data_IF_051046805183
#
_entry.id   IF_051046805183
#
_cell.length_a   1.000
_cell.length_b   1.000
_cell.length_c   1.000
_cell.angle_alpha   90.00
_cell.angle_beta   90.00
_cell.angle_gamma   90.00
#
_symmetry.space_group_name_H-M   'P 1'
#
loop_
_entity.id
_entity.type
_entity.pdbx_description
1 polymer ?
2 polymer ?
3 non-polymer ?
4 water ?
#
# COMPACT_ATOMS: atom_id res chain seq x y z
N UNK A 14 18.74 20.22 -7.77
CA UNK A 14 18.76 19.09 -6.87
C UNK A 14 18.74 19.78 -5.52
N UNK A 15 17.99 19.28 -4.55
CA UNK A 15 17.99 19.76 -3.17
C UNK A 15 17.60 18.56 -2.33
N UNK A 16 17.88 18.60 -1.04
CA UNK A 16 17.34 17.61 -0.11
C UNK A 16 16.62 18.34 1.00
N UNK A 17 15.86 17.62 1.83
CA UNK A 17 14.97 18.18 2.84
C UNK A 17 14.22 17.01 3.47
N UNK A 18 13.18 17.23 4.28
CA UNK A 18 12.27 16.18 4.69
C UNK A 18 11.12 16.08 3.70
N UNK A 19 10.07 15.35 4.05
CA UNK A 19 8.92 15.17 3.18
C UNK A 19 8.22 16.49 2.86
N UNK A 20 8.06 16.77 1.57
CA UNK A 20 7.89 18.14 1.10
C UNK A 20 6.72 18.20 0.13
N UNK A 21 6.85 18.66 -1.13
CA UNK A 21 5.88 18.35 -2.17
C UNK A 21 5.88 16.84 -2.40
N UNK A 22 4.78 16.28 -2.87
CA UNK A 22 4.57 14.85 -2.82
C UNK A 22 3.43 14.57 -3.73
N UNK A 23 3.23 13.30 -4.05
CA UNK A 23 1.96 12.91 -4.58
C UNK A 23 1.81 13.29 -6.02
N UNK A 24 2.67 14.12 -6.60
CA UNK A 24 2.59 14.39 -8.02
C UNK A 24 3.70 13.45 -8.45
N UNK A 25 3.35 12.51 -9.30
CA UNK A 25 4.34 11.67 -9.91
C UNK A 25 5.07 12.49 -10.96
N UNK A 26 6.38 12.24 -11.16
CA UNK A 26 7.23 12.95 -12.12
C UNK A 26 6.83 12.74 -13.57
N UNK A 27 6.85 11.48 -13.98
CA UNK A 27 6.58 11.13 -15.36
C UNK A 27 5.11 11.16 -15.79
N UNK A 28 4.24 11.81 -14.98
CA UNK A 28 2.78 11.94 -15.17
C UNK A 28 2.37 13.38 -14.85
N UNK A 29 1.97 13.71 -13.61
CA UNK A 29 1.57 15.07 -13.21
C UNK A 29 2.53 16.17 -13.62
N UNK A 30 3.83 15.97 -13.38
CA UNK A 30 4.81 17.01 -13.67
C UNK A 30 5.10 17.16 -15.17
N UNK A 31 4.82 16.11 -15.94
CA UNK A 31 4.77 16.16 -17.39
C UNK A 31 3.38 16.50 -17.91
N UNK A 32 2.38 16.69 -17.05
CA UNK A 32 0.95 16.88 -17.40
C UNK A 32 0.30 15.76 -18.21
N UNK A 33 0.89 14.57 -18.13
CA UNK A 33 0.25 13.41 -18.69
C UNK A 33 -0.56 12.63 -17.64
N UNK A 34 -1.56 11.94 -18.17
CA UNK A 34 -2.48 11.10 -17.40
C UNK A 34 -2.28 9.62 -17.69
N UNK A 35 -2.26 8.75 -16.67
CA UNK A 35 -2.14 7.31 -16.86
C UNK A 35 -3.44 6.61 -17.21
N UNK A 36 -3.35 5.59 -18.09
CA UNK A 36 -4.39 4.60 -18.40
C UNK A 36 -5.62 4.52 -17.48
N UNK A 37 -5.46 4.14 -16.21
CA UNK A 37 -6.64 3.88 -15.44
C UNK A 37 -7.19 5.08 -14.72
N UNK A 38 -6.44 6.17 -14.71
CA UNK A 38 -6.77 7.34 -13.89
C UNK A 38 -8.24 7.77 -13.97
N UNK A 39 -8.85 7.59 -15.14
CA UNK A 39 -10.17 8.08 -15.46
C UNK A 39 -11.36 7.36 -14.77
N UNK A 40 -11.11 6.18 -14.20
CA UNK A 40 -12.12 5.47 -13.44
C UNK A 40 -12.31 6.21 -12.16
N UNK A 41 -11.23 6.58 -11.44
CA UNK A 41 -11.37 7.13 -10.09
C UNK A 41 -12.22 8.44 -10.18
N UNK A 42 -11.85 9.30 -11.13
CA UNK A 42 -12.49 10.56 -11.40
C UNK A 42 -13.92 10.44 -11.79
N UNK A 43 -14.24 9.58 -12.73
CA UNK A 43 -15.59 9.16 -12.95
C UNK A 43 -16.32 8.53 -11.75
N UNK A 44 -15.73 7.82 -10.79
CA UNK A 44 -16.48 7.42 -9.61
C UNK A 44 -16.77 8.64 -8.74
N UNK A 45 -15.91 9.65 -8.76
CA UNK A 45 -16.00 10.69 -7.76
C UNK A 45 -17.23 11.50 -8.07
N UNK A 46 -17.24 11.94 -9.29
CA UNK A 46 -18.29 12.84 -9.68
C UNK A 46 -19.59 12.04 -9.84
N UNK A 47 -19.56 10.71 -9.89
CA UNK A 47 -20.76 9.89 -9.70
C UNK A 47 -21.19 9.69 -8.25
N UNK A 48 -20.49 10.29 -7.31
CA UNK A 48 -20.90 10.38 -5.92
C UNK A 48 -20.71 11.82 -5.47
N UNK A 49 -20.59 12.02 -4.15
CA UNK A 49 -20.21 13.28 -3.52
C UNK A 49 -19.93 13.07 -2.03
N UNK B 1 -2.14 -9.17 -7.28
CA UNK B 1 -3.38 -8.42 -7.49
C UNK B 1 -4.20 -9.22 -8.51
N UNK B 2 -5.40 -9.58 -8.05
CA UNK B 2 -6.36 -10.41 -8.77
C UNK B 2 -7.04 -9.49 -9.78
N UNK B 3 -7.15 -9.85 -11.03
CA UNK B 3 -7.58 -8.94 -12.08
C UNK B 3 -6.92 -7.53 -12.14
N UNK B 4 -5.62 -7.32 -11.89
CA UNK B 4 -5.01 -6.01 -12.12
C UNK B 4 -4.57 -5.85 -13.58
N UNK B 5 -3.97 -4.74 -14.01
CA UNK B 5 -3.32 -4.67 -15.33
C UNK B 5 -1.81 -4.66 -15.09
N UNK B 6 -0.97 -4.91 -16.09
CA UNK B 6 0.37 -4.33 -16.08
C UNK B 6 0.38 -2.79 -15.91
N UNK B 7 1.23 -2.36 -15.00
CA UNK B 7 1.31 -0.95 -14.69
C UNK B 7 2.22 -0.19 -15.64
N UNK B 8 1.89 1.04 -15.93
CA UNK B 8 2.81 1.89 -16.65
C UNK B 8 4.08 2.17 -15.85
N UNK B 9 5.22 2.27 -16.52
CA UNK B 9 6.49 2.51 -15.86
C UNK B 9 6.47 3.84 -15.08
N UNK B 10 7.08 3.85 -13.89
CA UNK B 10 6.97 4.98 -12.96
C UNK B 10 5.53 5.27 -12.51
N UNK B 11 4.59 4.30 -12.59
CA UNK B 11 3.22 4.49 -12.12
C UNK B 11 3.00 4.80 -10.64
N UNK B 12 3.60 4.02 -9.73
CA UNK B 12 3.47 4.34 -8.31
C UNK B 12 4.87 4.46 -7.73
N UNK B 13 5.47 5.66 -7.68
CA UNK B 13 6.88 5.88 -7.28
C UNK B 13 7.23 5.50 -5.84
N UNK B 14 6.37 5.92 -4.92
CA UNK B 14 6.18 5.34 -3.59
C UNK B 14 6.24 3.82 -3.43
N UNK B 15 6.33 3.02 -4.47
CA UNK B 15 6.28 1.60 -4.29
C UNK B 15 7.70 1.16 -3.95
N UNK B 16 7.72 0.70 -2.69
CA UNK B 16 8.78 -0.10 -2.07
C UNK B 16 8.48 -1.62 -2.03
N UNK B 17 9.42 -2.56 -2.25
CA UNK B 17 9.20 -3.93 -1.79
C UNK B 17 10.08 -4.47 -0.67
N UNK B 18 9.55 -5.04 0.42
CA UNK B 18 10.36 -5.68 1.46
C UNK B 18 10.84 -7.02 0.96
N UNK B 19 12.13 -7.23 0.97
CA UNK B 19 12.75 -8.55 0.90
C UNK B 19 13.29 -8.97 2.26
N UNK B 20 13.26 -10.28 2.53
CA UNK B 20 14.14 -10.91 3.52
C UNK B 20 15.53 -11.02 2.89
N UNK B 21 16.62 -10.81 3.64
CA UNK B 21 17.93 -10.71 3.01
C UNK B 21 18.47 -12.03 2.45
N UNK B 22 18.56 -13.08 3.28
CA UNK B 22 19.09 -14.39 2.93
C UNK B 22 18.11 -15.30 3.66
N UNK B 23 17.38 -16.29 3.05
CA UNK B 23 17.30 -16.51 1.59
C UNK B 23 16.48 -15.42 0.93
N UNK B 24 16.81 -15.02 -0.28
CA UNK B 24 16.12 -13.89 -0.86
C UNK B 24 14.67 -14.30 -1.13
N UNK B 25 13.76 -13.39 -0.80
CA UNK B 25 12.31 -13.64 -0.81
C UNK B 25 11.56 -12.31 -0.77
N UNK B 26 10.69 -11.97 -1.75
CA UNK B 26 9.66 -10.92 -1.54
C UNK B 26 8.77 -11.30 -0.37
N UNK B 27 8.76 -10.32 0.52
CA UNK B 27 7.93 -10.39 1.70
C UNK B 27 6.70 -9.53 1.54
N UNK B 28 6.72 -8.22 1.33
CA UNK B 28 5.52 -7.35 1.34
C UNK B 28 5.79 -6.19 0.42
N UNK B 29 4.76 -5.41 0.13
CA UNK B 29 5.05 -4.11 -0.43
C UNK B 29 5.13 -3.09 0.70
N UNK B 30 5.47 -1.87 0.33
CA UNK B 30 5.35 -0.77 1.26
C UNK B 30 5.28 0.58 0.51
N UNK B 31 5.09 1.76 1.15
CA UNK B 31 5.14 3.06 0.45
C UNK B 31 6.29 3.94 0.91
N UNK B 32 6.83 4.73 0.00
CA UNK B 32 7.88 5.69 0.30
C UNK B 32 7.20 6.99 0.74
N UNK B 33 7.16 7.33 2.04
CA UNK B 33 6.42 8.51 2.44
C UNK B 33 7.29 9.76 2.48
N UNK B 34 8.60 9.53 2.60
CA UNK B 34 9.65 10.52 2.76
C UNK B 34 10.93 9.88 2.20
N UNK B 35 12.04 10.60 2.08
CA UNK B 35 13.29 9.98 1.67
C UNK B 35 13.92 9.09 2.75
N UNK B 36 13.25 8.77 3.86
CA UNK B 36 13.81 7.81 4.81
C UNK B 36 12.79 7.02 5.64
N UNK B 37 11.51 7.12 5.29
CA UNK B 37 10.44 6.51 6.04
C UNK B 37 9.46 5.75 5.16
N UNK B 38 9.44 4.45 5.34
CA UNK B 38 8.66 3.57 4.50
C UNK B 38 7.56 3.09 5.42
N UNK B 39 6.33 3.22 4.94
CA UNK B 39 5.15 2.76 5.66
C UNK B 39 4.83 1.28 5.31
N UNK B 40 4.30 0.40 6.16
CA UNK B 40 4.02 -0.98 5.77
C UNK B 40 2.95 -1.47 6.75
N UNK B 41 2.50 -2.71 6.65
CA UNK B 41 1.46 -3.16 7.57
C UNK B 41 2.23 -3.72 8.74
N UNK B 42 1.68 -3.81 9.94
CA UNK B 42 2.45 -4.41 11.02
C UNK B 42 2.77 -5.89 10.77
N UNK B 43 1.81 -6.62 10.16
CA UNK B 43 1.90 -8.06 9.96
C UNK B 43 2.97 -8.56 9.02
N UNK B 44 3.65 -7.75 8.22
CA UNK B 44 4.80 -8.22 7.45
C UNK B 44 5.96 -8.55 8.37
N UNK B 45 5.93 -7.92 9.54
CA UNK B 45 6.99 -7.97 10.51
C UNK B 45 6.59 -8.92 11.62
N UNK B 46 5.40 -8.85 12.24
CA UNK B 46 5.15 -9.55 13.50
C UNK B 46 3.82 -10.25 13.44
N UNK B 47 3.87 -11.56 13.32
CA UNK B 47 2.67 -12.35 13.46
C UNK B 47 3.06 -13.65 14.15
N UNK B 48 2.98 -13.65 15.47
CA UNK B 48 3.57 -14.69 16.29
C UNK B 48 3.05 -16.06 15.97
N UNK B 49 1.76 -16.37 15.72
CA UNK B 49 1.27 -17.68 15.28
C UNK B 49 2.01 -18.38 14.15
N UNK B 50 2.56 -17.60 13.21
CA UNK B 50 3.33 -18.22 12.15
C UNK B 50 4.79 -17.89 12.38
N UNK B 51 5.19 -17.85 13.67
CA UNK B 51 6.51 -17.51 14.19
C UNK B 51 7.22 -16.36 13.49
N UNK B 52 6.46 -15.47 12.89
CA UNK B 52 7.04 -14.42 12.12
C UNK B 52 7.28 -13.31 13.15
N UNK B 53 8.54 -12.96 13.32
CA UNK B 53 8.99 -11.83 14.11
C UNK B 53 10.34 -11.45 13.52
N UNK B 54 10.23 -10.50 12.62
CA UNK B 54 11.34 -10.05 11.81
C UNK B 54 12.13 -8.91 12.44
N UNK B 55 13.35 -9.22 12.89
CA UNK B 55 14.39 -8.26 13.25
C UNK B 55 14.83 -7.31 12.14
N UNK B 56 15.28 -6.10 12.52
CA UNK B 56 15.88 -5.11 11.62
C UNK B 56 16.93 -5.71 10.69
N UNK B 57 17.82 -6.59 11.16
CA UNK B 57 18.79 -7.23 10.29
C UNK B 57 18.15 -8.33 9.44
N UNK B 58 16.85 -8.53 9.34
CA UNK B 58 16.36 -9.66 8.56
C UNK B 58 15.88 -9.18 7.19
N UNK B 59 15.85 -7.85 6.98
CA UNK B 59 15.08 -7.21 5.93
C UNK B 59 15.82 -6.14 5.14
N UNK B 60 15.33 -5.94 3.94
CA UNK B 60 15.99 -5.07 2.98
C UNK B 60 14.91 -4.47 2.11
N UNK B 61 15.01 -3.22 1.68
CA UNK B 61 13.91 -2.49 1.05
C UNK B 61 14.37 -2.09 -0.37
N UNK B 62 13.69 -2.63 -1.37
CA UNK B 62 13.95 -2.34 -2.77
C UNK B 62 13.04 -1.26 -3.36
N UNK B 63 13.59 -0.10 -3.69
CA UNK B 63 12.75 1.01 -4.08
C UNK B 63 13.04 1.38 -5.53
N UNK B 64 12.01 1.80 -6.25
CA UNK B 64 12.15 2.13 -7.66
C UNK B 64 11.91 0.94 -8.59
N UNK B 65 11.27 -0.18 -8.21
CA UNK B 65 11.20 -1.31 -9.14
C UNK B 65 10.02 -1.33 -10.13
N UNK B 66 9.93 -2.34 -10.99
CA UNK B 66 8.84 -2.49 -11.95
C UNK B 66 8.72 -3.95 -12.33
N UNK B 67 9.83 -4.55 -12.79
CA UNK B 67 9.93 -6.00 -12.85
C UNK B 67 10.01 -6.48 -11.41
N UNK B 68 9.51 -7.69 -11.14
CA UNK B 68 9.69 -8.36 -9.85
C UNK B 68 11.00 -9.15 -9.82
N UNK B 69 11.38 -9.76 -10.96
CA UNK B 69 12.51 -10.66 -11.05
C UNK B 69 13.86 -9.93 -11.14
N UNK B 70 13.88 -8.92 -11.99
CA UNK B 70 15.12 -8.40 -12.53
C UNK B 70 15.71 -7.34 -11.60
N UNK B 71 17.01 -7.36 -11.30
CA UNK B 71 17.68 -6.20 -10.76
C UNK B 71 17.86 -5.19 -11.90
N UNK B 72 17.43 -3.95 -11.70
CA UNK B 72 17.52 -2.95 -12.73
C UNK B 72 18.33 -1.75 -12.31
N UNK B 73 19.60 -1.88 -12.74
CA UNK B 73 20.74 -0.99 -12.49
C UNK B 73 20.41 0.48 -12.35
N UNK B 74 19.71 0.87 -13.39
CA UNK B 74 19.43 2.26 -13.64
C UNK B 74 18.35 2.84 -12.73
N UNK B 75 17.46 2.07 -12.11
CA UNK B 75 16.27 2.66 -11.52
C UNK B 75 16.38 2.57 -9.98
N UNK B 76 17.14 1.59 -9.51
CA UNK B 76 16.80 0.86 -8.30
C UNK B 76 17.68 1.10 -7.06
N UNK B 77 17.09 1.48 -5.93
CA UNK B 77 17.86 1.78 -4.72
C UNK B 77 17.58 0.76 -3.60
N UNK B 78 18.59 0.01 -3.19
CA UNK B 78 18.38 -1.00 -2.17
C UNK B 78 18.78 -0.33 -0.88
N UNK B 79 17.87 -0.02 0.02
CA UNK B 79 18.33 0.36 1.33
C UNK B 79 18.23 -0.81 2.31
N UNK B 80 18.74 -0.57 3.52
CA UNK B 80 18.60 -1.45 4.68
C UNK B 80 17.98 -0.62 5.82
N UNK B 81 17.37 -1.21 6.86
CA UNK B 81 16.50 -0.48 7.80
C UNK B 81 17.25 -0.07 9.07
N UNK B 82 17.23 1.16 9.62
CA UNK B 82 17.74 1.39 10.98
C UNK B 82 16.72 0.91 12.00
N UNK B 83 15.44 1.33 11.93
CA UNK B 83 14.50 0.87 12.93
C UNK B 83 13.17 0.42 12.36
N UNK B 84 12.62 -0.55 13.05
CA UNK B 84 11.35 -1.14 12.71
C UNK B 84 10.47 -0.67 13.85
N UNK B 85 9.44 0.16 13.57
CA UNK B 85 8.43 0.56 14.56
C UNK B 85 7.04 0.00 14.30
N UNK B 86 6.46 -0.64 15.32
CA UNK B 86 5.15 -1.28 15.24
C UNK B 86 4.36 -0.75 16.44
N UNK B 87 3.06 -0.60 16.13
CA UNK B 87 2.12 -0.02 17.06
C UNK B 87 2.03 -0.89 18.33
N UNK B 88 2.10 -0.28 19.50
CA UNK B 88 1.69 -0.86 20.76
C UNK B 88 0.42 -1.69 20.80
N UNK B 89 -0.53 -1.22 20.00
CA UNK B 89 -1.87 -1.77 20.08
C UNK B 89 -2.29 -2.53 18.83
N UNK B 90 -1.26 -3.08 18.17
CA UNK B 90 -1.39 -3.97 17.03
C UNK B 90 -2.01 -5.26 17.56
N UNK B 91 -3.28 -5.61 17.27
CA UNK B 91 -3.89 -6.74 17.97
C UNK B 91 -4.01 -7.98 17.13
N UNK B 92 -2.93 -8.78 17.17
CA UNK B 92 -2.79 -9.91 16.25
C UNK B 92 -3.65 -11.06 16.68
N UNK B 93 -3.97 -11.04 17.96
CA UNK B 93 -4.54 -12.21 18.58
C UNK B 93 -6.06 -12.17 18.50
N UNK B 94 -6.61 -11.56 17.44
CA UNK B 94 -8.04 -11.30 17.40
C UNK B 94 -8.29 -10.87 15.97
N UNK B 95 -7.87 -9.67 15.57
CA UNK B 95 -8.47 -9.05 14.39
C UNK B 95 -7.55 -8.04 13.70
N UNK B 96 -6.23 -8.20 13.84
CA UNK B 96 -5.25 -7.35 13.16
C UNK B 96 -5.50 -5.86 13.29
N UNK B 97 -5.97 -5.48 14.47
CA UNK B 97 -6.35 -4.11 14.64
C UNK B 97 -5.10 -3.31 14.81
N UNK B 98 -5.12 -2.05 14.34
CA UNK B 98 -3.95 -1.17 14.33
C UNK B 98 -2.71 -1.87 13.71
N UNK B 99 -2.97 -2.56 12.60
CA UNK B 99 -1.94 -3.19 11.80
C UNK B 99 -1.12 -2.18 10.98
N UNK B 100 -0.26 -1.40 11.61
CA UNK B 100 0.63 -0.50 10.88
C UNK B 100 2.06 -0.55 11.40
N UNK B 101 3.05 -0.23 10.56
CA UNK B 101 4.41 -0.19 11.00
C UNK B 101 5.19 0.72 10.11
N UNK B 102 6.28 1.21 10.66
CA UNK B 102 6.91 2.32 10.02
C UNK B 102 8.38 2.04 10.20
N UNK B 103 9.10 2.14 9.09
CA UNK B 103 10.48 1.67 9.00
C UNK B 103 11.36 2.88 8.65
N UNK B 104 12.42 3.07 9.41
CA UNK B 104 13.36 4.15 9.18
C UNK B 104 14.47 3.41 8.46
N UNK B 105 14.87 3.97 7.35
CA UNK B 105 16.01 3.45 6.63
C UNK B 105 17.34 3.61 7.37
N UNK B 106 18.47 3.04 6.94
CA UNK B 106 19.76 3.34 7.57
C UNK B 106 20.20 4.70 7.01
N UNK B 107 19.76 5.00 5.80
CA UNK B 107 20.43 5.97 4.96
C UNK B 107 19.29 6.58 4.15
N UNK B 108 19.12 7.92 4.13
CA UNK B 108 18.18 8.62 3.23
C UNK B 108 18.33 8.22 1.77
N UNK B 109 17.25 8.14 0.98
CA UNK B 109 17.36 7.83 -0.45
C UNK B 109 17.33 9.11 -1.25
N UNK B 110 18.04 9.16 -2.38
CA UNK B 110 17.98 10.27 -3.32
C UNK B 110 16.82 9.97 -4.26
N UNK B 111 15.82 10.85 -4.26
CA UNK B 111 14.67 10.69 -5.11
C UNK B 111 15.10 10.78 -6.56
N UNK B 112 14.39 10.08 -7.41
CA UNK B 112 14.63 10.17 -8.82
C UNK B 112 13.26 10.21 -9.47
N UNK B 113 13.22 10.33 -10.80
CA UNK B 113 12.02 10.12 -11.63
C UNK B 113 11.03 9.03 -11.25
N UNK B 114 11.59 8.08 -10.52
CA UNK B 114 11.06 6.78 -10.33
C UNK B 114 10.94 6.50 -8.82
N UNK B 115 11.29 7.41 -7.89
CA UNK B 115 11.34 7.14 -6.44
C UNK B 115 10.92 8.44 -5.78
N UNK B 116 9.72 8.49 -5.21
CA UNK B 116 9.09 9.76 -4.92
C UNK B 116 7.90 9.48 -4.02
N UNK B 117 7.75 10.28 -2.94
CA UNK B 117 6.70 10.26 -1.96
C UNK B 117 5.24 10.28 -2.37
N UNK B 118 4.55 9.53 -1.51
CA UNK B 118 3.10 9.49 -1.32
C UNK B 118 2.75 10.73 -0.50
N UNK B 119 1.57 11.38 -0.54
CA UNK B 119 1.22 12.35 0.50
C UNK B 119 0.55 11.55 1.60
N UNK B 120 0.73 11.73 2.91
CA UNK B 120 -0.22 11.19 3.88
C UNK B 120 -1.54 12.02 3.94
N UNK B 121 -2.72 11.60 4.45
CA UNK B 121 -3.99 12.33 4.35
C UNK B 121 -4.16 13.40 5.42
N UNK B 122 -4.92 14.46 5.06
CA UNK B 122 -5.29 15.53 5.98
C UNK B 122 -6.79 15.53 6.19
N UNK B 123 -7.22 16.17 7.28
CA UNK B 123 -8.63 16.27 7.65
C UNK B 123 -9.57 16.48 6.48
N UNK B 124 -9.29 17.50 5.67
CA UNK B 124 -10.16 17.80 4.57
C UNK B 124 -10.14 16.65 3.54
N UNK B 125 -9.00 16.05 3.18
CA UNK B 125 -8.90 15.06 2.10
C UNK B 125 -9.43 13.68 2.45
N UNK B 126 -9.29 13.32 3.72
CA UNK B 126 -9.90 12.10 4.26
C UNK B 126 -11.42 12.26 4.18
N UNK B 127 -11.88 13.38 4.72
CA UNK B 127 -13.29 13.69 4.75
C UNK B 127 -13.92 13.90 3.39
N UNK B 128 -13.09 14.34 2.47
CA UNK B 128 -13.61 14.57 1.15
C UNK B 128 -13.54 13.33 0.28
N UNK B 129 -12.57 12.41 0.46
CA UNK B 129 -12.36 11.32 -0.49
C UNK B 129 -12.88 9.97 -0.03
N UNK B 130 -13.00 9.82 1.27
CA UNK B 130 -13.38 8.57 1.77
C UNK B 130 -14.89 8.51 1.83
N UNK B 131 -15.48 8.28 0.65
CA UNK B 131 -16.91 7.96 0.54
C UNK B 131 -17.05 6.71 -0.29
N UNK B 132 -18.10 5.96 0.12
CA UNK B 132 -18.45 4.69 -0.50
C UNK B 132 -18.78 4.88 -1.98
N UNK B 133 -18.12 4.08 -2.84
CA UNK B 133 -18.28 4.16 -4.28
C UNK B 133 -17.10 4.85 -4.96
N UNK B 134 -16.28 5.48 -4.13
CA UNK B 134 -15.14 6.19 -4.65
C UNK B 134 -14.07 5.16 -4.84
N UNK B 135 -13.44 5.24 -6.00
CA UNK B 135 -12.50 4.21 -6.40
C UNK B 135 -11.13 4.63 -6.00
N UNK B 136 -10.36 3.76 -5.36
CA UNK B 136 -8.94 4.00 -5.12
C UNK B 136 -8.12 2.96 -5.82
N UNK B 137 -6.84 2.93 -5.58
CA UNK B 137 -5.92 2.11 -6.37
C UNK B 137 -5.00 1.33 -5.45
N UNK B 138 -4.88 0.02 -5.61
CA UNK B 138 -3.98 -0.84 -4.85
C UNK B 138 -2.96 -1.39 -5.88
N UNK B 139 -1.71 -1.61 -5.47
CA UNK B 139 -0.62 -1.99 -6.35
C UNK B 139 0.23 -3.10 -5.69
N UNK B 140 1.10 -3.78 -6.43
CA UNK B 140 2.16 -4.56 -5.79
C UNK B 140 2.52 -5.67 -6.76
N UNK B 141 3.35 -6.62 -6.33
CA UNK B 141 3.88 -7.68 -7.18
C UNK B 141 3.44 -9.08 -6.71
N UNK B 142 2.32 -9.17 -5.98
CA UNK B 142 1.94 -10.41 -5.33
C UNK B 142 0.96 -11.23 -6.14
N UNK B 143 0.72 -12.49 -5.75
CA UNK B 143 -0.23 -13.42 -6.39
C UNK B 143 -1.42 -12.88 -7.18
N UNK B 144 -1.44 -13.37 -8.40
CA UNK B 144 -2.51 -13.07 -9.32
C UNK B 144 -3.74 -13.89 -9.05
N UNK B 145 -3.68 -14.82 -8.10
CA UNK B 145 -4.87 -15.54 -7.68
C UNK B 145 -4.62 -16.25 -6.37
N UNK B 146 -5.73 -16.68 -5.76
CA UNK B 146 -5.69 -17.44 -4.54
C UNK B 146 -5.06 -18.82 -4.83
N UNK B 147 -4.06 -19.26 -4.04
CA UNK B 147 -3.20 -20.39 -4.41
C UNK B 147 -2.96 -21.34 -3.24
N UNK B 148 -2.79 -22.62 -3.52
CA UNK B 148 -2.33 -23.60 -2.53
C UNK B 148 -0.84 -23.30 -2.35
N UNK B 149 -0.28 -23.21 -1.15
CA UNK B 149 1.14 -22.85 -1.02
C UNK B 149 2.09 -23.91 -1.56
N UNK B 150 2.50 -23.81 -2.82
CA UNK B 150 3.76 -24.41 -3.26
C UNK B 150 4.78 -23.30 -3.41
N UNK B 151 6.05 -23.70 -3.31
CA UNK B 151 7.20 -22.81 -3.32
C UNK B 151 7.29 -22.02 -4.64
N UNK B 152 7.49 -22.70 -5.77
CA UNK B 152 7.25 -22.06 -7.05
C UNK B 152 5.74 -22.15 -7.27
N UNK B 153 5.09 -21.06 -6.89
CA UNK B 153 3.65 -20.92 -7.02
C UNK B 153 3.10 -20.68 -8.42
N UNK B 154 3.94 -20.30 -9.41
CA UNK B 154 3.57 -20.04 -10.80
C UNK B 154 2.80 -18.72 -11.03
N UNK B 155 1.89 -18.32 -10.14
CA UNK B 155 1.02 -17.14 -10.28
C UNK B 155 1.70 -15.77 -10.05
N UNK B 156 2.98 -15.60 -10.34
CA UNK B 156 3.65 -14.44 -9.78
C UNK B 156 3.76 -13.38 -10.84
N UNK B 157 3.30 -12.15 -10.63
CA UNK B 157 3.43 -11.07 -11.62
C UNK B 157 4.87 -10.87 -12.12
N UNK B 158 5.00 -10.69 -13.44
CA UNK B 158 6.19 -10.18 -14.13
C UNK B 158 6.54 -8.74 -13.78
N UNK B 159 5.49 -7.93 -13.91
CA UNK B 159 5.55 -6.51 -13.74
C UNK B 159 4.49 -6.15 -12.70
N UNK B 160 4.77 -5.09 -11.94
CA UNK B 160 3.89 -4.56 -10.93
C UNK B 160 2.45 -4.40 -11.41
N UNK B 161 1.50 -4.68 -10.51
CA UNK B 161 0.10 -4.82 -10.84
C UNK B 161 -0.67 -3.68 -10.24
N UNK B 162 -1.69 -3.22 -10.96
CA UNK B 162 -2.54 -2.16 -10.47
C UNK B 162 -3.96 -2.55 -10.64
N UNK B 163 -4.74 -2.26 -9.61
CA UNK B 163 -6.18 -2.31 -9.77
C UNK B 163 -6.93 -1.13 -9.12
N UNK B 164 -8.15 -0.86 -9.58
CA UNK B 164 -8.93 0.20 -9.00
C UNK B 164 -10.22 -0.38 -8.46
N UNK B 165 -10.48 -0.14 -7.17
CA UNK B 165 -11.53 -0.78 -6.37
C UNK B 165 -12.33 0.28 -5.65
N UNK B 166 -13.66 0.15 -5.63
CA UNK B 166 -14.57 0.97 -4.87
C UNK B 166 -14.48 0.70 -3.40
N UNK B 167 -14.45 1.82 -2.71
CA UNK B 167 -14.69 1.81 -1.28
C UNK B 167 -16.08 1.31 -0.93
N UNK B 168 -16.23 0.43 0.04
CA UNK B 168 -17.55 -0.05 0.40
C UNK B 168 -17.79 0.40 1.83
N UNK B 169 -19.09 0.59 1.99
CA UNK B 169 -19.67 1.23 3.12
C UNK B 169 -19.68 0.26 4.28
N UNK B 170 -19.53 0.79 5.49
CA UNK B 170 -19.22 0.01 6.68
C UNK B 170 -20.21 -1.11 7.04
N UNK B 171 -21.56 -0.99 7.15
CA UNK B 171 -22.51 -2.09 7.41
C UNK B 171 -22.22 -3.35 6.59
N UNK B 172 -22.00 -3.11 5.28
CA UNK B 172 -21.67 -4.11 4.27
C UNK B 172 -20.30 -4.73 4.57
N UNK B 173 -19.27 -3.92 4.87
CA UNK B 173 -18.00 -4.45 5.32
C UNK B 173 -18.22 -5.30 6.57
N UNK B 174 -18.84 -4.75 7.61
CA UNK B 174 -19.15 -5.51 8.80
C UNK B 174 -19.85 -6.84 8.51
N UNK B 175 -20.82 -6.82 7.61
CA UNK B 175 -21.67 -7.96 7.30
C UNK B 175 -20.98 -9.11 6.57
N UNK B 176 -19.75 -8.92 6.08
CA UNK B 176 -19.13 -9.87 5.20
C UNK B 176 -18.19 -10.84 5.90
N UNK B 177 -18.08 -10.79 7.22
CA UNK B 177 -17.01 -11.49 7.95
C UNK B 177 -17.57 -11.62 9.37
N UNK B 178 -17.18 -12.74 9.92
CA UNK B 178 -17.41 -13.01 11.31
C UNK B 178 -16.38 -12.22 12.14
N UNK B 179 -15.21 -11.85 11.61
CA UNK B 179 -14.14 -11.24 12.40
C UNK B 179 -14.51 -9.80 12.77
N UNK B 180 -14.50 -9.48 14.08
CA UNK B 180 -14.68 -8.12 14.61
C UNK B 180 -13.86 -7.04 13.90
N UNK B 181 -14.57 -6.05 13.36
CA UNK B 181 -14.04 -5.04 12.42
C UNK B 181 -14.02 -3.80 13.25
N UNK B 182 -12.98 -3.00 13.10
CA UNK B 182 -12.92 -1.86 13.98
C UNK B 182 -12.80 -0.63 13.15
N UNK B 183 -12.88 0.48 13.86
CA UNK B 183 -12.89 1.81 13.28
C UNK B 183 -11.66 2.29 12.57
N UNK B 184 -10.52 1.63 12.79
CA UNK B 184 -9.35 2.10 12.08
C UNK B 184 -9.17 1.18 10.88
N UNK B 185 -10.13 0.39 10.39
CA UNK B 185 -9.97 -0.24 9.09
C UNK B 185 -11.12 0.15 8.15
N UNK B 186 -10.92 0.11 6.85
CA UNK B 186 -12.02 0.18 5.94
C UNK B 186 -11.98 -0.96 4.89
N UNK B 187 -13.05 -1.32 4.18
CA UNK B 187 -12.93 -2.33 3.16
C UNK B 187 -13.21 -1.80 1.73
N UNK B 188 -12.91 -2.53 0.65
CA UNK B 188 -13.07 -2.07 -0.73
C UNK B 188 -13.11 -3.33 -1.60
N UNK B 189 -13.78 -3.15 -2.71
CA UNK B 189 -13.85 -4.11 -3.79
C UNK B 189 -15.28 -4.10 -4.32
N UNK B 190 -15.61 -4.83 -5.35
CA UNK B 190 -16.93 -4.88 -5.90
C UNK B 190 -17.89 -5.75 -5.07
N UNK B 191 -19.14 -5.25 -4.92
CA UNK B 191 -20.35 -6.05 -4.71
C UNK B 191 -20.56 -7.20 -5.70
N UNK B 192 -21.33 -8.25 -5.40
CA UNK B 192 -21.86 -9.21 -6.36
C UNK B 192 -22.91 -8.49 -7.16
N UNK B 193 -22.76 -8.59 -8.47
CA UNK B 193 -23.65 -7.85 -9.37
C UNK B 193 -22.89 -6.83 -10.25
N UNK B 194 -21.86 -6.15 -9.72
CA UNK B 194 -21.27 -4.95 -10.30
C UNK B 194 -20.35 -5.14 -11.50
N UNK B 195 -20.46 -6.25 -12.21
CA UNK B 195 -19.79 -6.47 -13.48
C UNK B 195 -18.30 -6.69 -13.45
N UNK B 196 -17.60 -6.36 -12.39
CA UNK B 196 -16.18 -6.10 -12.49
C UNK B 196 -15.46 -6.76 -11.30
N UNK B 197 -14.14 -7.03 -11.26
CA UNK B 197 -13.57 -7.76 -10.13
C UNK B 197 -12.26 -7.11 -9.75
N UNK B 198 -11.62 -7.65 -8.71
CA UNK B 198 -10.35 -7.11 -8.31
C UNK B 198 -10.06 -7.37 -6.85
N UNK B 199 -8.79 -7.57 -6.52
CA UNK B 199 -8.41 -7.67 -5.12
C UNK B 199 -6.90 -7.59 -5.12
N UNK B 200 -6.38 -7.28 -3.97
CA UNK B 200 -5.08 -7.69 -3.54
C UNK B 200 -5.02 -9.11 -3.02
N UNK B 201 -3.82 -9.65 -2.92
CA UNK B 201 -3.61 -11.02 -2.53
C UNK B 201 -2.27 -11.01 -1.85
N UNK B 202 -1.85 -12.17 -1.40
CA UNK B 202 -0.59 -12.43 -0.69
C UNK B 202 0.65 -11.76 -1.27
N UNK B 203 1.37 -10.98 -0.48
CA UNK B 203 2.51 -10.22 -0.98
C UNK B 203 2.17 -8.83 -1.45
N UNK B 204 0.87 -8.50 -1.53
CA UNK B 204 0.48 -7.11 -1.72
C UNK B 204 0.22 -6.38 -0.39
N UNK B 205 0.07 -7.11 0.74
CA UNK B 205 0.13 -6.58 2.10
C UNK B 205 1.28 -5.64 2.40
N UNK B 206 1.03 -4.69 3.29
CA UNK B 206 1.88 -3.51 3.36
C UNK B 206 1.73 -2.45 2.30
N UNK B 207 1.22 -2.73 1.10
CA UNK B 207 1.23 -1.74 0.03
C UNK B 207 0.08 -0.71 0.14
N UNK B 208 0.21 0.39 -0.60
CA UNK B 208 -0.73 1.51 -0.58
C UNK B 208 -2.12 1.17 -1.09
N UNK B 209 -3.11 1.71 -0.39
CA UNK B 209 -4.31 2.17 -1.07
C UNK B 209 -4.13 3.69 -1.18
N UNK B 210 -4.09 4.14 -2.41
CA UNK B 210 -4.00 5.56 -2.67
C UNK B 210 -5.24 6.07 -3.40
N UNK B 211 -5.55 7.35 -3.24
CA UNK B 211 -6.64 8.00 -3.96
C UNK B 211 -6.02 9.29 -4.50
N UNK B 212 -6.55 9.87 -5.58
CA UNK B 212 -5.95 11.07 -6.14
C UNK B 212 -6.95 12.18 -5.95
N UNK B 213 -6.51 13.30 -5.47
CA UNK B 213 -7.38 14.42 -5.26
C UNK B 213 -7.52 15.31 -6.51
N UNK B 214 -8.74 15.61 -6.93
CA UNK B 214 -9.01 16.66 -7.92
C UNK B 214 -8.90 18.14 -7.49
N UNK B 215 -8.71 18.47 -6.20
CA UNK B 215 -8.21 19.77 -5.72
C UNK B 215 -6.91 20.31 -6.37
N UNK B 216 -5.85 19.56 -6.22
CA UNK B 216 -4.47 20.00 -6.44
C UNK B 216 -3.63 18.93 -7.16
N UNK B 217 -4.33 17.84 -7.51
CA UNK B 217 -3.94 16.87 -8.51
C UNK B 217 -2.80 16.05 -7.96
N UNK B 218 -2.84 15.83 -6.64
CA UNK B 218 -1.91 14.91 -6.01
C UNK B 218 -2.49 13.65 -5.38
N UNK B 219 -1.62 12.67 -5.12
CA UNK B 219 -2.03 11.37 -4.66
C UNK B 219 -1.79 11.21 -3.18
N UNK B 220 -2.71 10.59 -2.45
CA UNK B 220 -2.60 10.43 -1.01
C UNK B 220 -2.86 8.97 -0.66
N UNK B 221 -2.24 8.47 0.40
CA UNK B 221 -2.46 7.13 0.91
C UNK B 221 -3.56 7.05 1.95
N UNK B 222 -4.67 6.46 1.54
CA UNK B 222 -5.85 6.32 2.36
C UNK B 222 -5.78 5.05 3.23
N UNK B 223 -5.11 4.00 2.69
CA UNK B 223 -5.14 2.68 3.26
C UNK B 223 -3.83 1.94 3.11
N UNK B 224 -3.65 0.82 3.79
CA UNK B 224 -2.49 -0.06 3.67
C UNK B 224 -3.15 -1.41 3.56
N UNK B 225 -2.70 -2.31 2.70
CA UNK B 225 -3.26 -3.66 2.66
C UNK B 225 -2.84 -4.40 3.93
N UNK B 226 -3.93 -4.78 4.58
CA UNK B 226 -3.94 -5.49 5.84
C UNK B 226 -4.58 -6.87 5.62
N UNK B 227 -5.84 -7.26 5.32
CA UNK B 227 -6.21 -8.69 5.43
C UNK B 227 -7.41 -9.00 4.60
N UNK B 228 -7.72 -10.28 4.62
CA UNK B 228 -8.93 -10.76 4.00
C UNK B 228 -8.96 -12.29 3.77
N UNK B 229 -10.17 -12.82 3.63
CA UNK B 229 -10.37 -14.23 3.47
C UNK B 229 -10.26 -14.63 2.02
N UNK B 230 -9.06 -15.04 1.69
CA UNK B 230 -8.83 -15.49 0.34
C UNK B 230 -8.34 -14.31 -0.42
N UNK B 231 -8.45 -14.46 -1.72
CA UNK B 231 -8.27 -13.36 -2.65
C UNK B 231 -9.49 -13.52 -3.55
N UNK B 232 -10.30 -12.45 -3.62
CA UNK B 232 -11.35 -12.10 -4.59
C UNK B 232 -12.52 -13.08 -4.63
N UNK B 233 -12.99 -13.42 -3.41
CA UNK B 233 -14.19 -14.24 -3.21
C UNK B 233 -15.45 -13.44 -3.10
N UNK B 234 -16.47 -14.04 -3.70
CA UNK B 234 -17.76 -13.39 -3.76
C UNK B 234 -18.22 -13.19 -2.35
N UNK B 235 -18.70 -11.97 -2.21
CA UNK B 235 -19.28 -11.57 -0.94
C UNK B 235 -18.28 -11.23 0.17
N UNK B 236 -17.00 -11.18 -0.16
CA UNK B 236 -15.89 -10.93 0.77
C UNK B 236 -15.26 -9.63 0.31
N UNK B 237 -14.82 -8.74 1.20
CA UNK B 237 -14.18 -7.51 0.74
C UNK B 237 -12.77 -7.48 1.26
N UNK B 238 -11.91 -6.73 0.58
CA UNK B 238 -10.53 -6.58 1.02
C UNK B 238 -10.45 -5.55 2.13
N UNK B 239 -9.62 -5.75 3.15
CA UNK B 239 -9.67 -4.85 4.28
C UNK B 239 -8.37 -4.10 4.41
N UNK B 240 -8.43 -2.79 4.72
CA UNK B 240 -7.25 -1.91 4.65
C UNK B 240 -7.12 -1.14 5.95
N UNK B 241 -5.89 -0.91 6.41
CA UNK B 241 -5.61 -0.01 7.54
C UNK B 241 -6.07 1.37 7.12
N UNK B 242 -6.85 2.00 8.01
CA UNK B 242 -7.32 3.34 7.80
C UNK B 242 -6.18 4.25 8.28
N UNK B 243 -5.45 4.82 7.31
CA UNK B 243 -4.20 5.48 7.60
C UNK B 243 -4.43 6.73 8.43
N UNK B 244 -5.50 7.49 8.11
CA UNK B 244 -5.85 8.71 8.81
C UNK B 244 -6.26 8.55 10.29
N UNK B 245 -7.04 7.55 10.63
CA UNK B 245 -7.37 7.29 12.02
C UNK B 245 -6.15 6.78 12.77
N UNK B 246 -5.04 6.49 12.06
CA UNK B 246 -3.74 6.33 12.70
C UNK B 246 -2.67 7.34 12.30
N UNK B 247 -3.13 8.47 11.71
CA UNK B 247 -2.33 9.68 11.40
C UNK B 247 -1.88 10.43 12.65
N UNK B 248 -2.75 10.55 13.67
CA UNK B 248 -2.39 11.18 14.93
C UNK B 248 -1.16 10.52 15.56
N UNK B 249 -1.10 9.20 15.38
CA UNK B 249 0.12 8.45 15.59
C UNK B 249 1.16 8.71 14.49
N UNK B 250 0.80 8.62 13.20
CA UNK B 250 1.70 8.72 12.07
C UNK B 250 2.72 9.86 12.14
N UNK B 251 2.24 11.03 12.55
CA UNK B 251 3.11 12.09 12.99
C UNK B 251 3.96 11.67 14.18
N UNK B 252 3.35 11.31 15.31
CA UNK B 252 3.98 11.31 16.63
C UNK B 252 5.35 10.65 16.69
N UNK B 253 5.57 9.45 16.11
CA UNK B 253 6.86 8.78 16.30
C UNK B 253 7.99 9.49 15.58
N UNK B 254 7.78 9.99 14.35
CA UNK B 254 8.83 10.65 13.56
C UNK B 254 9.26 11.94 14.26
N UNK B 255 8.40 12.39 15.17
CA UNK B 255 8.59 13.64 15.86
C UNK B 255 8.90 13.43 17.33
N UNK B 256 8.83 12.19 17.84
CA UNK B 256 9.35 11.85 19.16
C UNK B 256 10.82 11.53 19.10
N UNK B 257 11.13 10.60 18.23
CA UNK B 257 12.47 10.07 18.09
C UNK B 257 12.76 10.58 16.68
N UNK B 258 13.59 11.60 16.61
CA UNK B 258 13.48 12.60 15.55
C UNK B 258 14.86 12.95 15.06
N UNK B 259 15.69 13.32 16.00
CA UNK B 259 17.11 13.18 15.88
C UNK B 259 17.44 12.41 17.15
#
# INVERSE_FOLDING_TARGET
>A
TSEDHFQPFFNEKTFGAGEADCGLRPLFEKKQVQDQTEKELFESYIEGR
>B
IVEGQDAEVGLSPWQVMLFRKSPQELLCGASLISDRWVLTAAHCLLYPPWDKNFTVDDLLVRIGKHSRTRYERKVEKISMLDKIYIHPRYNWKENLDRDIALLKLKRPIELSDYIHPVCLPDKQTAAKLLHAGFKGRVTGWGNRRETWTTSVAEVQPSVLQVVNLPLVERPVCKASTRIRITDNMFCAGYKPGEGKRGDACEGDSGGPFVMKSPYNNRWYQMGIVSWGEGCDRDGKYGFYTHVFRLKKWIQKVIDRLGS
#
